data_IF_412407084822
#
_entry.id   IF_412407084822
#
_cell.length_a   1.000
_cell.length_b   1.000
_cell.length_c   1.000
_cell.angle_alpha   90.00
_cell.angle_beta   90.00
_cell.angle_gamma   90.00
#
_symmetry.space_group_name_H-M   'P 1'
#
loop_
_entity.id
_entity.type
_entity.pdbx_description
1 polymer ?
#
# COMPACT_ATOMS: atom_id res chain seq x y z
N UNK A 1 -5.87 2.14 -14.31
CA UNK A 1 -5.54 2.86 -13.02
C UNK A 1 -5.07 2.09 -12.37
N UNK A 2 -4.20 2.66 -11.43
CA UNK A 2 -2.87 1.46 -11.04
C UNK A 2 -3.86 0.27 -10.22
N UNK A 3 -5.18 0.40 -9.85
CA UNK A 3 -5.93 -0.93 -9.54
C UNK A 3 -6.34 -1.46 -10.36
N UNK A 4 -6.25 -1.46 -11.53
CA UNK A 4 -6.87 -2.21 -12.71
C UNK A 4 -5.52 -2.89 -13.57
N UNK A 5 -4.24 -2.04 -13.68
CA UNK A 5 -3.02 -3.04 -13.55
C UNK A 5 -2.91 -3.78 -12.67
N UNK A 6 -3.08 -3.53 -11.77
CA UNK A 6 -2.61 -4.82 -10.97
C UNK A 6 -4.07 -6.05 -10.28
N UNK A 7 -4.89 -5.69 -10.90
CA UNK A 7 -6.22 -6.59 -11.34
C UNK A 7 -6.54 -6.80 -9.92
N UNK A 8 -6.26 -5.61 -8.67
CA UNK A 8 -7.11 -5.42 -7.79
C UNK A 8 -8.38 -4.75 -7.80
N UNK A 9 -9.41 -4.97 -6.31
CA UNK A 9 -10.72 -5.04 -6.62
C UNK A 9 -11.04 -4.18 -5.40
N UNK A 10 -11.69 -2.97 -5.18
CA UNK A 10 -12.07 -2.49 -3.51
C UNK A 10 -12.45 -3.21 -2.72
N UNK A 11 -11.48 -3.70 -1.48
CA UNK A 11 -11.85 -4.56 -0.36
C UNK A 11 -10.95 -5.80 -0.32
N UNK A 12 -10.15 -5.84 -1.82
CA UNK A 12 -8.98 -7.10 -1.77
C UNK A 12 -8.25 -6.89 -0.36
N UNK A 13 -7.45 -8.46 0.03
CA UNK A 13 -6.39 -8.51 1.05
C UNK A 13 -5.31 -8.34 -0.01
N UNK A 14 -3.91 -7.63 0.55
CA UNK A 14 -2.80 -7.12 -0.05
C UNK A 14 -1.95 -7.39 0.99
N UNK A 15 -0.78 -7.98 0.37
CA UNK A 15 0.20 -8.03 1.37
C UNK A 15 1.76 -7.25 0.87
N UNK A 16 1.82 -5.92 1.84
CA UNK A 16 2.69 -5.23 1.22
C UNK A 16 4.24 -5.73 1.83
N UNK A 17 4.98 -5.69 1.31
CA UNK A 17 6.68 -6.13 1.58
C UNK A 17 7.03 -4.42 2.31
N UNK A 18 7.54 -4.45 3.27
CA UNK A 18 8.36 -3.62 3.49
C UNK A 18 9.79 -4.11 3.58
N UNK A 19 10.55 -3.21 4.61
CA UNK A 19 12.12 -2.81 4.53
C UNK A 19 12.57 -4.06 5.68
N UNK A 20 13.67 -4.94 5.94
CA UNK A 20 13.95 -5.67 6.80
C UNK A 20 13.21 -6.85 6.91
N UNK A 21 12.57 -7.43 5.86
CA UNK A 21 11.63 -8.70 5.58
C UNK A 21 10.33 -8.63 6.09
N UNK A 22 9.73 -7.46 6.35
CA UNK A 22 8.49 -6.55 7.33
C UNK A 22 7.40 -7.35 6.38
N UNK A 23 6.41 -7.70 6.77
CA UNK A 23 5.21 -7.46 5.57
C UNK A 23 4.16 -6.84 6.47
N UNK A 24 2.91 -6.58 5.71
CA UNK A 24 1.65 -6.69 6.80
C UNK A 24 0.68 -6.54 5.77
N UNK A 25 -0.80 -7.26 6.04
CA UNK A 25 -1.44 -7.76 5.83
C UNK A 25 -2.47 -6.23 5.47
N UNK A 26 -3.37 -5.79 4.74
CA UNK A 26 -4.09 -4.75 4.17
C UNK A 26 -5.39 -4.81 3.52
N UNK A 27 -6.56 -4.30 3.81
CA UNK A 27 -7.40 -4.15 2.31
C UNK A 27 -6.95 -2.90 1.70
N UNK A 28 -6.87 -3.05 0.54
CA UNK A 28 -7.37 -1.82 -0.22
C UNK A 28 -8.17 -1.03 -1.02
N UNK A 29 -8.39 0.09 -0.69
CA UNK A 29 -9.35 1.15 -0.86
C UNK A 29 -9.23 1.98 -2.42
N UNK A 30 -9.91 2.30 -3.15
CA UNK A 30 -9.94 3.11 -4.11
C UNK A 30 -10.17 4.72 -3.48
N UNK A 31 -9.04 5.17 -4.32
CA UNK A 31 -9.07 6.82 -3.58
C UNK A 31 -8.82 7.95 -4.54
N UNK A 32 -9.35 8.51 -5.49
CA UNK A 32 -9.78 9.10 -6.84
C UNK A 32 -8.64 10.36 -6.46
N UNK A 33 -7.66 10.78 -5.13
CA UNK A 33 -7.21 12.09 -4.98
C UNK A 33 -6.02 11.25 -4.78
N UNK A 34 -5.41 10.13 -5.27
CA UNK A 34 -3.90 9.73 -4.83
C UNK A 34 -3.60 9.26 -6.51
N UNK A 35 -2.39 9.84 -6.61
CA UNK A 35 -1.70 9.58 -7.55
C UNK A 35 -1.36 8.25 -7.78
N UNK A 36 -1.59 7.69 -9.41
CA UNK A 36 -1.64 6.47 -9.66
C UNK A 36 -0.22 5.99 -9.35
N UNK A 37 0.91 6.66 -9.38
CA UNK A 37 2.50 6.18 -8.60
C UNK A 37 2.39 6.05 -7.31
N UNK A 38 1.72 6.33 -6.15
CA UNK A 38 1.57 6.50 -4.81
C UNK A 38 0.43 5.65 -4.02
N UNK A 39 0.91 5.55 -2.89
CA UNK A 39 -0.21 4.86 -2.12
C UNK A 39 0.18 5.16 -0.76
N UNK A 40 -1.36 5.41 0.04
CA UNK A 40 -1.69 6.07 1.14
C UNK A 40 -1.48 4.87 2.01
N UNK A 41 -1.08 5.21 3.24
CA UNK A 41 -1.53 4.45 4.15
C UNK A 41 -1.00 5.11 5.73
N UNK A 42 -1.30 4.89 6.72
CA UNK A 42 -1.77 5.54 7.90
C UNK A 42 -0.18 5.58 8.90
N UNK A 43 -0.05 6.03 10.16
CA UNK A 43 1.82 5.93 10.47
C UNK A 43 1.67 4.35 11.11
N UNK A 44 0.68 4.19 11.07
CA UNK A 44 1.07 2.27 12.01
C UNK A 44 1.73 1.46 11.02
N UNK A 45 0.81 1.20 9.81
CA UNK A 45 1.11 0.69 8.64
C UNK A 45 2.62 0.75 8.42
N UNK A 46 3.22 2.26 7.82
CA UNK A 46 4.72 2.11 8.19
C UNK A 46 5.28 1.87 8.51
N UNK A 47 5.57 1.78 10.08
CA UNK A 47 5.87 1.74 11.20
C UNK A 47 6.33 0.19 11.75
N UNK A 48 5.12 -0.81 10.70
CA UNK A 48 5.26 -2.38 10.66
C UNK A 48 5.82 -2.59 9.26
N UNK A 49 5.96 -1.73 8.56
CA UNK A 49 6.63 -2.10 7.18
C UNK A 49 8.44 -1.84 7.57
N UNK A 50 8.85 -0.63 8.42
CA UNK A 50 10.01 -0.12 8.78
C UNK A 50 10.33 1.39 7.47
N UNK A 51 9.26 1.69 6.73
CA UNK A 51 8.89 3.07 5.75
C UNK A 51 8.91 4.01 6.48
N UNK A 52 9.15 5.01 5.65
CA UNK A 52 9.14 6.78 5.83
C UNK A 52 8.57 6.41 4.55
N UNK A 53 7.53 8.42 4.43
CA UNK A 53 6.98 8.65 3.49
C UNK A 53 8.24 9.22 2.08
N UNK A 54 7.91 8.67 0.85
CA UNK A 54 8.57 8.45 -0.12
C UNK A 54 9.66 7.51 -0.31
N UNK A 55 9.55 6.59 0.75
CA UNK A 55 10.20 5.00 0.75
C UNK A 55 9.28 4.21 -0.32
N UNK A 56 10.05 3.27 -1.38
CA UNK A 56 9.04 2.80 -2.27
C UNK A 56 8.93 0.99 -1.86
N UNK A 57 7.84 0.21 -1.78
CA UNK A 57 7.46 -0.50 -1.59
C UNK A 57 6.96 -1.19 -2.57
#
# INVERSE_FOLDING_TARGET
VKMEELQLFRGDTVVLRGRKRRQTVCIVLTDDTCGNERVRMNRVTRNNLRVRLGDVI
#
